data_IF_512161222870
#
_entry.id   IF_512161222870
#
_cell.length_a   1.000
_cell.length_b   1.000
_cell.length_c   1.000
_cell.angle_alpha   90.00
_cell.angle_beta   90.00
_cell.angle_gamma   90.00
#
_symmetry.space_group_name_H-M   'P 1'
#
loop_
_entity.id
_entity.type
_entity.pdbx_description
1 polymer ?
#
# COMPACT_ATOMS: atom_id res chain seq x y z
N UNK A 1 9.07 9.52 9.23
CA UNK A 1 7.88 8.57 8.51
C UNK A 1 7.90 9.73 7.07
N UNK A 2 8.32 8.86 5.99
CA UNK A 2 8.46 9.66 4.81
C UNK A 2 7.34 8.75 4.31
N UNK A 3 6.68 9.83 3.43
CA UNK A 3 5.48 9.40 1.95
C UNK A 3 5.66 9.52 0.83
N UNK A 4 5.45 8.74 0.03
CA UNK A 4 5.42 9.25 -1.79
C UNK A 4 4.11 8.86 -2.26
N UNK A 5 4.02 9.78 -3.22
CA UNK A 5 2.71 9.21 -3.70
C UNK A 5 3.22 9.29 -5.37
N UNK A 6 1.88 8.15 -6.04
CA UNK A 6 2.69 7.94 -7.17
C UNK A 6 4.04 7.32 -7.71
N UNK A 7 4.25 6.48 -6.96
CA UNK A 7 5.46 5.89 -7.15
C UNK A 7 5.32 4.76 -8.09
N UNK A 8 6.82 4.91 -9.38
CA UNK A 8 7.18 4.64 -10.26
C UNK A 8 8.20 3.40 -9.75
N UNK A 9 8.21 2.23 -10.06
CA UNK A 9 9.63 1.56 -9.86
C UNK A 9 9.24 0.26 -10.49
N UNK A 10 10.34 0.47 -11.64
CA UNK A 10 10.53 -0.42 -13.30
C UNK A 10 9.17 -0.26 -13.56
N UNK A 11 7.89 -1.69 -14.05
CA UNK A 11 6.91 -1.10 -14.69
C UNK A 11 5.87 -1.03 -13.49
N UNK A 12 6.20 -1.38 -12.52
CA UNK A 12 5.23 -0.77 -10.95
C UNK A 12 4.77 0.52 -10.94
N UNK A 13 3.43 1.15 -10.95
CA UNK A 13 2.92 1.72 -10.37
C UNK A 13 2.37 1.40 -9.09
N UNK A 14 2.62 2.22 -7.96
CA UNK A 14 2.64 2.39 -6.97
C UNK A 14 1.78 3.46 -6.29
N UNK A 15 0.12 3.60 -5.45
CA UNK A 15 -0.27 4.66 -5.42
C UNK A 15 0.18 5.33 -4.04
N UNK A 16 0.65 4.81 -2.90
CA UNK A 16 1.52 5.38 -2.16
C UNK A 16 2.51 4.28 -0.98
N UNK A 17 3.60 4.67 -1.24
CA UNK A 17 4.66 4.27 -0.20
C UNK A 17 4.90 4.81 0.85
N UNK A 18 4.91 4.50 2.54
CA UNK A 18 5.40 5.23 3.05
C UNK A 18 6.56 4.36 3.98
N UNK A 19 7.99 5.40 4.66
CA UNK A 19 8.67 4.20 5.15
C UNK A 19 8.73 4.70 6.63
N UNK A 20 9.00 4.08 7.09
CA UNK A 20 8.65 4.52 8.86
C UNK A 20 10.37 3.87 9.70
N UNK A 21 10.88 4.59 10.24
CA UNK A 21 12.25 4.19 10.56
C UNK A 21 12.37 3.78 11.80
N UNK A 22 12.69 2.34 11.57
CA UNK A 22 13.13 1.48 12.39
C UNK A 22 14.75 1.13 12.70
N UNK A 23 15.06 0.31 13.94
CA UNK A 23 16.36 0.15 14.26
C UNK A 23 17.29 -0.60 13.13
N UNK A 24 16.88 -1.40 12.72
CA UNK A 24 17.75 -2.28 11.60
C UNK A 24 17.30 -1.73 10.18
N UNK A 25 16.49 -1.21 9.55
CA UNK A 25 15.66 -0.77 8.10
C UNK A 25 14.59 -0.29 8.24
N UNK A 26 14.25 0.85 7.51
CA UNK A 26 13.28 1.24 7.05
C UNK A 26 11.92 0.11 6.93
N UNK A 27 10.56 -0.04 7.60
CA UNK A 27 9.93 -0.33 7.79
C UNK A 27 8.80 0.02 6.08
N UNK A 28 8.71 -0.66 5.28
CA UNK A 28 7.90 -0.02 3.68
C UNK A 28 6.08 -0.61 4.22
N UNK A 29 5.45 0.44 4.28
CA UNK A 29 4.03 0.32 3.78
C UNK A 29 3.34 0.80 2.61
N UNK A 30 3.07 -0.55 1.64
CA UNK A 30 2.67 0.04 0.13
C UNK A 30 1.01 0.13 0.69
N UNK A 31 0.36 1.04 -0.12
CA UNK A 31 -1.57 1.27 0.12
C UNK A 31 -1.90 1.50 -1.20
N UNK A 32 -2.26 0.57 -1.74
CA UNK A 32 -3.78 0.83 -2.85
C UNK A 32 -4.74 1.56 -3.07
N UNK A 33 -4.71 2.62 -3.25
CA UNK A 33 -6.23 3.08 -3.40
C UNK A 33 -6.56 3.46 -4.67
N UNK A 34 -7.76 3.06 -4.09
CA UNK A 34 -8.89 2.76 -5.78
C UNK A 34 -10.46 3.44 -5.00
N UNK A 35 -10.76 3.93 -6.41
CA UNK A 35 -12.32 4.93 -6.03
C UNK A 35 -13.60 3.15 -6.10
N UNK A 36 -13.22 2.71 -6.05
CA UNK A 36 -14.00 1.35 -6.39
C UNK A 36 -13.40 0.10 -6.35
N UNK A 37 -14.19 -1.08 -5.74
CA UNK A 37 -13.48 -2.66 -6.09
C UNK A 37 -13.02 -3.10 -7.09
N UNK A 38 -12.07 -3.20 -7.84
CA UNK A 38 -12.14 -4.11 -8.94
C UNK A 38 -11.89 -5.74 -9.00
N UNK A 39 -12.27 -6.30 -9.76
CA UNK A 39 -11.37 -7.94 -9.81
C UNK A 39 -9.78 -8.23 -9.48
N UNK A 40 -9.23 -7.03 -10.45
CA UNK A 40 -7.68 -6.94 -10.08
C UNK A 40 -6.83 -6.51 -9.49
N UNK A 41 -7.82 -6.07 -8.36
CA UNK A 41 -7.35 -5.65 -7.29
C UNK A 41 -6.40 -6.52 -6.14
N UNK A 42 -6.97 -7.53 -6.08
CA UNK A 42 -6.48 -8.75 -5.51
C UNK A 42 -4.76 -9.68 -5.84
N UNK A 43 -4.90 -9.52 -7.09
CA UNK A 43 -3.77 -9.57 -7.82
C UNK A 43 -2.76 -8.51 -8.08
N UNK A 44 -3.00 -7.34 -8.09
CA UNK A 44 -2.42 -5.79 -7.58
C UNK A 44 -1.95 -6.36 -5.96
N UNK A 45 -2.40 -6.50 -4.90
CA UNK A 45 -2.61 -6.55 -4.03
C UNK A 45 -1.54 -7.56 -3.56
N UNK A 46 -1.62 -8.70 -3.88
CA UNK A 46 -0.58 -10.00 -3.40
C UNK A 46 1.14 -9.69 -4.58
N UNK A 47 0.92 -9.12 -5.73
CA UNK A 47 2.05 -8.32 -6.14
C UNK A 47 2.77 -7.62 -5.17
N UNK A 48 2.01 -6.50 -4.54
CA UNK A 48 2.66 -5.92 -3.39
C UNK A 48 3.40 -6.09 -2.14
N UNK A 49 2.37 -7.32 -1.74
CA UNK A 49 2.89 -8.10 -0.60
C UNK A 49 4.09 -8.99 -0.88
N UNK A 50 4.60 -9.43 -1.90
CA UNK A 50 6.26 -9.66 -2.92
C UNK A 50 7.13 -8.42 -2.30
N UNK A 51 6.81 -7.53 -2.07
CA UNK A 51 8.02 -5.92 -2.55
C UNK A 51 7.88 -5.56 -1.04
N UNK A 52 6.59 -4.99 -0.31
CA UNK A 52 6.52 -4.54 1.40
C UNK A 52 6.13 -5.16 2.49
N UNK A 53 6.94 -4.60 3.54
CA UNK A 53 6.60 -5.35 4.53
C UNK A 53 5.08 -4.92 5.10
N UNK A 54 4.15 -4.60 4.93
CA UNK A 54 2.84 -4.09 5.00
C UNK A 54 2.05 -3.78 3.69
N UNK A 55 0.64 -4.21 3.38
CA UNK A 55 0.11 -3.88 2.41
C UNK A 55 -1.69 -3.21 2.82
N UNK A 56 -1.64 -2.16 2.52
CA UNK A 56 -2.67 -1.88 2.64
C UNK A 56 -3.85 -2.05 1.29
N UNK A 57 -5.21 -2.02 1.29
CA UNK A 57 -5.90 -1.78 0.10
C UNK A 57 -7.07 -0.87 0.75
N UNK A 58 -6.71 0.57 0.31
CA UNK A 58 -7.62 1.85 0.93
C UNK A 58 -9.21 1.71 -0.40
N UNK A 59 -10.44 1.93 0.25
CA UNK A 59 -11.14 2.25 -0.49
C UNK A 59 -12.44 3.43 0.21
N UNK A 60 -12.73 4.01 -0.50
CA UNK A 60 -14.26 4.68 0.12
C UNK A 60 -15.15 4.12 1.06
N UNK A 61 -15.39 4.79 1.78
CA UNK A 61 -16.43 4.24 2.85
C UNK A 61 -17.68 3.58 2.68
N UNK A 62 -18.37 3.65 2.05
CA UNK A 62 -18.75 2.98 1.07
C UNK A 62 -18.81 1.23 0.54
N UNK A 63 -17.78 1.39 0.25
CA UNK A 63 -17.09 -0.08 -0.24
C UNK A 63 -17.20 -1.05 0.96
N UNK A 64 -17.53 -0.96 2.61
CA UNK A 64 -17.39 -1.33 3.75
C UNK A 64 -17.21 -2.71 3.70
N UNK A 65 -18.20 -3.12 2.67
CA UNK A 65 -18.35 -4.65 2.55
C UNK A 65 -16.97 -5.40 2.33
N UNK A 66 -16.57 -4.72 0.95
CA UNK A 66 -15.36 -4.88 0.08
C UNK A 66 -14.09 -5.27 1.05
N UNK A 67 -14.24 -4.50 1.82
CA UNK A 67 -12.91 -4.33 2.49
C UNK A 67 -12.36 -5.23 4.12
N UNK A 68 -14.17 -6.16 4.21
CA UNK A 68 -13.77 -7.06 4.94
C UNK A 68 -13.83 -8.38 4.82
N UNK A 69 -13.52 -8.47 3.45
CA UNK A 69 -13.33 -9.64 2.50
C UNK A 69 -11.66 -9.13 1.92
N UNK A 70 -11.25 -8.63 2.02
CA UNK A 70 -9.56 -8.44 1.60
C UNK A 70 -8.77 -9.55 2.36
N UNK A 71 -8.44 -10.21 2.20
CA UNK A 71 -7.56 -11.57 2.43
C UNK A 71 -6.41 -10.88 3.63
N UNK A 72 -5.38 -11.55 4.47
CA UNK A 72 -4.69 -11.91 4.71
C UNK A 72 -3.49 -11.72 3.66
N UNK A 73 -2.73 -11.38 3.60
CA UNK A 73 -1.64 -10.80 4.86
C UNK A 73 -2.17 -8.88 5.07
N UNK A 74 -3.03 -8.60 3.70
CA UNK A 74 -3.35 -7.55 3.77
C UNK A 74 -4.62 -6.88 4.62
N UNK A 75 -4.30 -5.54 5.12
CA UNK A 75 -4.90 -4.85 5.73
C UNK A 75 -5.71 -3.96 4.97
N UNK A 76 -6.99 -3.26 5.46
CA UNK A 76 -8.07 -2.34 4.90
C UNK A 76 -8.33 -1.36 5.57
N UNK A 77 -8.38 -0.15 4.97
CA UNK A 77 -8.61 1.35 5.47
C UNK A 77 -9.91 1.84 4.54
N UNK A 78 -10.79 2.18 4.86
CA UNK A 78 -12.27 3.14 4.85
C UNK A 78 -11.46 4.43 5.02
N UNK A 79 -11.88 5.09 3.26
CA UNK A 79 -11.69 6.68 3.04
C UNK A 79 -12.98 7.49 3.26
N UNK A 80 -13.20 8.53 4.03
CA UNK A 80 -13.92 9.07 3.97
C UNK A 80 -13.65 10.57 3.85
N UNK A 81 -13.65 11.12 1.86
CA UNK A 81 -12.80 12.21 1.92
C UNK A 81 -14.00 13.43 2.12
N UNK A 82 -15.11 13.18 2.05
CA UNK A 82 -15.62 14.56 2.64
C UNK A 82 -15.52 14.95 4.14
N UNK A 83 -14.64 13.89 5.30
CA UNK A 83 -14.78 14.26 6.59
C UNK A 83 -13.05 14.21 6.55
N UNK A 84 -12.43 14.21 5.32
CA UNK A 84 -11.08 13.70 5.95
C UNK A 84 -10.64 12.70 6.92
N UNK A 85 -10.99 11.73 6.79
CA UNK A 85 -10.89 10.44 7.99
C UNK A 85 -10.96 9.68 7.23
N UNK A 86 -9.95 8.65 7.33
CA UNK A 86 -9.33 7.60 7.07
C UNK A 86 -9.63 6.73 8.62
N UNK A 87 -10.42 5.05 8.28
CA UNK A 87 -10.78 4.34 9.46
C UNK A 87 -10.09 2.95 8.98
N UNK A 88 -9.38 2.30 10.23
CA UNK A 88 -8.28 1.27 9.70
C UNK A 88 -9.72 0.06 10.16
N UNK A 89 -9.86 -0.93 9.01
CA UNK A 89 -10.70 -1.30 8.93
C UNK A 89 -9.98 -3.25 9.92
N UNK A 90 -8.89 -3.43 8.93
CA UNK A 90 -8.24 -4.46 8.94
C UNK A 90 -6.88 -4.11 9.53
N UNK A 91 -6.19 -4.59 10.14
CA UNK A 91 -4.66 -4.73 10.18
C UNK A 91 -4.11 -5.32 9.74
N UNK A 92 -2.92 -5.08 8.77
CA UNK A 92 -2.38 -5.72 7.69
C UNK A 92 -1.17 -7.15 8.75
N UNK A 93 -0.83 -7.98 8.14
CA UNK A 93 -0.07 -8.91 9.00
C UNK A 93 1.64 -8.16 8.38
N UNK A 94 2.68 -8.31 9.32
CA UNK A 94 3.90 -8.22 8.67
C UNK A 94 4.80 -9.23 7.94
N UNK A 95 5.27 -8.99 6.46
CA UNK A 95 5.73 -10.21 5.77
C UNK A 95 6.76 -10.10 5.54
N UNK A 96 7.58 -8.99 5.65
CA UNK A 96 9.23 -8.54 5.71
C UNK A 96 9.89 -8.47 4.56
N UNK A 97 9.05 -8.53 3.14
CA UNK A 97 9.96 -8.08 2.33
C UNK A 97 10.04 -6.62 1.63
N UNK A 98 10.15 -6.06 2.41
CA UNK A 98 10.54 -4.65 1.96
C UNK A 98 11.83 -4.21 1.44
N UNK A 99 13.00 -5.29 1.57
CA UNK A 99 14.26 -5.36 1.37
C UNK A 99 14.20 -4.65 -0.50
N UNK A 100 12.89 -5.74 -1.09
CA UNK A 100 13.02 -5.90 -2.67
C UNK A 100 12.79 -4.43 -3.11
N UNK A 101 11.60 -3.71 -2.61
CA UNK A 101 11.33 -2.50 -3.15
C UNK A 101 12.62 -1.02 -2.81
N UNK A 102 13.22 -1.50 -1.55
CA UNK A 102 14.77 -0.81 -1.29
C UNK A 102 15.19 -0.93 -2.85
N UNK A 103 15.66 -2.03 -2.47
CA UNK A 103 16.94 -2.21 -3.75
C UNK A 103 15.98 -2.07 -5.21
N UNK A 104 14.88 -2.35 -5.50
CA UNK A 104 14.37 -1.59 -6.69
C UNK A 104 14.50 -0.36 -6.86
N UNK A 105 14.38 0.97 -5.44
CA UNK A 105 14.50 1.96 -5.44
C UNK A 105 15.88 2.75 -5.93
N UNK A 106 16.55 1.73 -5.14
CA UNK A 106 18.07 2.43 -5.37
C UNK A 106 18.73 1.85 -7.27
N UNK A 107 18.10 0.94 -7.38
CA UNK A 107 18.36 0.43 -9.13
C UNK A 107 17.82 1.95 -9.86
N UNK A 108 16.90 2.34 -9.65
CA UNK A 108 16.06 3.36 -10.11
C UNK A 108 15.50 4.24 -9.54
N UNK A 109 15.75 5.49 -9.27
CA UNK A 109 15.07 6.56 -8.49
C UNK A 109 14.01 6.83 -8.30
N UNK A 110 13.51 6.92 -7.51
CA UNK A 110 11.68 7.55 -7.85
C UNK A 110 11.34 9.00 -8.98
N UNK A 111 10.13 8.24 -9.89
CA UNK A 111 10.00 9.49 -10.52
C UNK A 111 8.60 9.83 -9.79
N UNK A 112 8.47 10.77 -9.53
CA UNK A 112 7.39 11.79 -8.52
C UNK A 112 6.70 12.66 -9.37
N UNK A 113 5.88 11.95 -10.59
CA UNK A 113 4.61 12.74 -11.56
C UNK A 113 4.42 13.80 -10.05
N UNK A 114 5.06 15.31 -10.35
CA UNK A 114 4.57 16.55 -9.63
C UNK A 114 3.20 16.84 -10.57
#
# INVERSE_FOLDING_TARGET
MDVYSNVIVGELEIDLVAFEDSRSRPLIYVIEVKSRPKQKLFHQLLKRVGLSDYVYAALPVKHYSYLLEIPEPVGSLAVDANRQIVYEIKKPTYVGNGWRLLEMLRSRPLRIDQ
#
